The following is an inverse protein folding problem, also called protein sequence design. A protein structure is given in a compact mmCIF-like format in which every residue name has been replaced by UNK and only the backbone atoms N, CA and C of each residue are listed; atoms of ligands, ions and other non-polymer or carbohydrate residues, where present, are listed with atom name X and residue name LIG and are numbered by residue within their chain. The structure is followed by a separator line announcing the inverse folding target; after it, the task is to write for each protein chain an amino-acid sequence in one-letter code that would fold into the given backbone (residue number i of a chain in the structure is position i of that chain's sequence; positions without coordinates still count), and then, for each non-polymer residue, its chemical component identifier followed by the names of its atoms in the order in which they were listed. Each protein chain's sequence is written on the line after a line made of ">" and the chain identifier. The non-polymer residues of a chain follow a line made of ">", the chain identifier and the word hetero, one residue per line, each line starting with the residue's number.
data_IF_017719921670
#
_entry.id   IF_017719921670
#
_cell.length_a   1.000
_cell.length_b   1.000
_cell.length_c   1.000
_cell.angle_alpha   90.00
_cell.angle_beta   90.00
_cell.angle_gamma   90.00
#
_symmetry.space_group_name_H-M   'P 1'
#
loop_
_entity.id
_entity.type
_entity.pdbx_description
1 polymer ?
#
# COMPACT_ATOMS: atom_id res chain seq x y z
N UNK A 1 -21.40 34.05 59.66
CA UNK A 1 -22.67 33.94 59.58
C UNK A 1 -22.81 33.54 58.32
N UNK A 2 -23.45 32.44 57.65
CA UNK A 2 -23.26 32.60 56.12
C UNK A 2 -24.90 32.50 56.13
N UNK A 3 -25.24 33.28 54.69
CA UNK A 3 -26.43 32.82 53.80
C UNK A 3 -26.41 32.20 52.88
N UNK A 4 -26.90 30.90 52.68
CA UNK A 4 -26.88 30.38 51.31
C UNK A 4 -28.16 30.47 50.44
N UNK A 5 -27.09 30.27 48.93
CA UNK A 5 -28.06 31.25 48.19
C UNK A 5 -28.63 29.75 47.25
N UNK A 6 -29.83 30.25 46.94
CA UNK A 6 -30.76 29.00 46.40
C UNK A 6 -30.21 28.04 44.92
N UNK A 7 -30.76 27.07 45.17
CA UNK A 7 -30.75 25.64 44.32
C UNK A 7 -31.67 25.97 42.89
N UNK A 8 -31.89 26.39 42.11
CA UNK A 8 -32.80 25.98 40.75
C UNK A 8 -32.74 24.59 40.33
N UNK A 9 -33.93 23.76 40.21
CA UNK A 9 -33.87 22.60 39.08
C UNK A 9 -33.91 22.76 38.22
N UNK A 10 -33.16 22.34 36.61
CA UNK A 10 -33.49 22.77 35.58
C UNK A 10 -33.98 21.54 34.94
N UNK A 11 -35.21 21.17 34.02
CA UNK A 11 -35.08 20.17 33.11
C UNK A 11 -35.17 18.84 33.01
N UNK A 12 -35.88 18.01 33.63
CA UNK A 12 -36.04 16.38 33.26
C UNK A 12 -36.95 16.18 32.46
N UNK A 13 -37.64 16.75 31.68
CA UNK A 13 -38.36 17.04 30.75
C UNK A 13 -37.96 16.30 29.03
N UNK A 14 -36.78 17.47 28.99
CA UNK A 14 -36.16 16.92 27.59
C UNK A 14 -35.32 15.73 27.11
N UNK A 15 -34.69 15.25 28.09
CA UNK A 15 -34.07 13.72 28.08
C UNK A 15 -34.61 12.49 27.94
N UNK A 16 -36.24 12.56 28.16
CA UNK A 16 -37.57 11.41 27.29
C UNK A 16 -38.08 11.63 26.12
N UNK A 17 -37.95 12.89 25.99
CA UNK A 17 -38.92 13.06 24.77
C UNK A 17 -37.52 12.27 23.53
N UNK A 18 -36.18 12.63 23.57
CA UNK A 18 -35.10 12.42 22.58
C UNK A 18 -34.99 11.02 22.83
N UNK A 19 -35.18 10.14 23.71
CA UNK A 19 -34.82 8.54 23.82
C UNK A 19 -36.44 7.71 23.58
N UNK A 20 -37.52 8.84 22.81
CA UNK A 20 -38.39 7.95 22.35
C UNK A 20 -38.44 7.99 20.97
N UNK A 21 -37.64 9.30 20.49
CA UNK A 21 -37.79 9.54 18.80
C UNK A 21 -36.88 8.54 18.17
N UNK A 22 -35.47 8.12 18.98
CA UNK A 22 -34.48 7.11 18.21
C UNK A 22 -34.67 5.49 18.53
N UNK A 23 -35.40 5.02 19.27
CA UNK A 23 -36.12 3.75 19.39
C UNK A 23 -37.02 3.85 18.23
N UNK A 24 -37.85 4.63 17.64
CA UNK A 24 -38.53 4.28 16.42
C UNK A 24 -37.96 4.21 15.00
N UNK A 25 -36.76 4.46 14.44
CA UNK A 25 -36.07 4.78 13.27
C UNK A 25 -34.93 3.60 13.52
N UNK A 26 -34.72 2.69 14.31
CA UNK A 26 -34.18 1.42 14.21
C UNK A 26 -34.98 0.16 13.96
N UNK A 27 -36.31 0.44 14.49
CA UNK A 27 -37.35 -0.55 13.96
C UNK A 27 -38.07 -0.60 12.73
N UNK A 28 -37.48 0.06 11.57
CA UNK A 28 -38.07 -0.19 10.18
C UNK A 28 -36.93 -0.94 9.10
N UNK A 29 -36.48 -1.62 9.53
CA UNK A 29 -35.42 -2.36 8.76
C UNK A 29 -35.86 -3.58 9.08
N UNK A 30 -37.35 -4.40 9.28
CA UNK A 30 -37.33 -5.58 9.15
C UNK A 30 -38.45 -5.99 8.64
N UNK A 31 -38.78 -5.16 7.00
CA UNK A 31 -39.57 -5.73 5.93
C UNK A 31 -38.75 -7.26 5.34
N UNK A 32 -39.20 -8.28 6.40
CA UNK A 32 -38.98 -9.42 5.24
C UNK A 32 -39.65 -9.54 4.06
N UNK A 33 -38.76 -9.50 3.27
CA UNK A 33 -39.34 -9.71 1.65
C UNK A 33 -39.31 -11.35 1.45
N UNK A 34 -40.09 -12.13 1.90
CA UNK A 34 -39.90 -13.55 1.33
C UNK A 34 -40.42 -13.54 -0.48
N UNK A 35 -38.65 -13.85 -0.74
CA UNK A 35 -38.49 -14.39 -2.23
C UNK A 35 -39.52 -15.24 -2.36
N UNK A 36 -40.35 -15.17 -3.52
CA UNK A 36 -40.87 -16.28 -4.55
C UNK A 36 -39.80 -17.31 -4.66
N UNK A 37 -40.49 -18.67 -4.74
CA UNK A 37 -39.42 -19.57 -4.71
C UNK A 37 -39.11 -19.85 -6.66
N UNK A 38 -38.30 -18.90 -7.01
CA UNK A 38 -37.66 -18.84 -7.96
C UNK A 38 -36.63 -20.45 -8.64
N UNK A 39 -37.18 -21.20 -9.19
CA UNK A 39 -37.15 -23.05 -9.64
C UNK A 39 -35.79 -22.25 -10.73
N UNK A 40 -34.81 -21.65 -9.84
CA UNK A 40 -33.54 -21.57 -10.51
C UNK A 40 -33.08 -22.51 -11.59
N UNK A 41 -32.96 -22.23 -12.94
CA UNK A 41 -32.51 -23.42 -13.82
C UNK A 41 -31.09 -23.96 -13.27
N UNK A 42 -30.52 -25.37 -13.51
CA UNK A 42 -29.83 -25.37 -12.86
C UNK A 42 -28.56 -25.23 -13.87
N UNK A 43 -27.73 -24.42 -13.13
CA UNK A 43 -26.97 -23.73 -14.06
C UNK A 43 -26.07 -24.97 -15.07
N UNK A 44 -25.98 -24.37 -16.94
CA UNK A 44 -25.04 -24.73 -17.69
C UNK A 44 -24.00 -25.14 -17.57
N UNK A 45 -23.56 -25.93 -17.30
CA UNK A 45 -21.47 -26.57 -16.84
C UNK A 45 -21.19 -25.57 -17.38
N UNK A 46 -20.25 -24.83 -16.92
CA UNK A 46 -19.12 -24.11 -17.02
C UNK A 46 -18.30 -25.40 -17.65
N UNK A 47 -18.05 -25.77 -18.91
CA UNK A 47 -17.00 -26.34 -19.56
C UNK A 47 -15.83 -25.63 -19.33
N UNK A 48 -14.77 -25.52 -19.14
CA UNK A 48 -13.68 -24.89 -18.76
C UNK A 48 -12.79 -25.00 -19.73
N UNK A 49 -13.08 -24.17 -20.78
CA UNK A 49 -12.03 -24.10 -21.90
C UNK A 49 -10.39 -24.45 -21.64
N UNK A 50 -10.06 -25.33 -22.65
CA UNK A 50 -8.98 -26.20 -21.29
C UNK A 50 -7.66 -24.87 -21.72
N UNK A 51 -7.30 -24.51 -20.27
CA UNK A 51 -6.25 -23.48 -20.53
C UNK A 51 -4.97 -24.22 -21.01
N UNK A 52 -4.28 -23.10 -21.92
CA UNK A 52 -3.15 -23.94 -22.49
C UNK A 52 -2.16 -23.70 -21.51
N UNK A 53 -1.44 -24.77 -21.06
CA UNK A 53 -0.57 -25.00 -20.38
C UNK A 53 0.81 -23.63 -20.63
N UNK A 54 0.42 -22.84 -19.05
CA UNK A 54 1.70 -21.56 -19.53
C UNK A 54 3.24 -22.17 -19.30
N UNK A 55 3.64 -21.86 -20.29
CA UNK A 55 5.34 -22.40 -20.15
C UNK A 55 6.11 -21.74 -18.95
N UNK A 56 6.81 -21.77 -18.55
CA UNK A 56 7.90 -21.17 -17.69
C UNK A 56 8.35 -20.32 -18.70
N UNK A 57 8.75 -19.01 -17.99
CA UNK A 57 9.93 -18.29 -19.25
C UNK A 57 11.32 -18.88 -18.27
N UNK A 58 12.49 -18.78 -19.43
CA UNK A 58 13.85 -18.55 -18.84
C UNK A 58 14.16 -17.13 -17.99
N UNK A 59 14.57 -17.22 -17.11
CA UNK A 59 15.20 -16.09 -16.46
C UNK A 59 16.28 -15.56 -17.49
N UNK A 60 16.33 -14.18 -17.66
CA UNK A 60 17.18 -13.23 -18.24
C UNK A 60 17.61 -12.30 -17.03
N UNK A 61 19.31 -12.41 -17.00
CA UNK A 61 20.03 -11.80 -16.49
C UNK A 61 19.97 -10.25 -17.09
N UNK A 62 19.86 -9.09 -16.07
CA UNK A 62 20.16 -7.78 -16.74
C UNK A 62 20.92 -7.37 -15.67
N UNK A 63 22.26 -7.30 -16.12
CA UNK A 63 23.58 -6.88 -15.36
C UNK A 63 23.73 -5.13 -14.85
N UNK A 64 23.12 -4.93 -13.59
CA UNK A 64 23.76 -3.72 -13.17
C UNK A 64 25.10 -3.21 -13.23
N UNK A 65 24.87 -1.43 -12.73
CA UNK A 65 26.24 -1.01 -12.85
C UNK A 65 26.05 -0.14 -11.56
N UNK A 66 27.48 0.32 -11.16
CA UNK A 66 27.37 1.58 -10.06
C UNK A 66 27.58 1.12 -8.24
N UNK A 67 26.84 1.56 -7.01
CA UNK A 67 26.78 1.34 -6.11
C UNK A 67 26.12 0.25 -5.93
N UNK A 68 24.71 0.29 -6.03
CA UNK A 68 24.40 -0.57 -6.19
C UNK A 68 24.04 -2.29 -6.23
N UNK A 69 25.75 -2.32 -6.98
CA UNK A 69 25.82 -3.84 -7.16
C UNK A 69 26.77 -4.30 -5.83
N UNK A 70 26.93 -3.27 -4.81
CA UNK A 70 27.90 -3.81 -3.98
C UNK A 70 26.88 -5.00 -2.91
N UNK A 71 27.30 -5.83 -2.06
CA UNK A 71 27.19 -6.76 -1.64
C UNK A 71 26.24 -6.24 -0.49
N UNK A 72 26.77 -5.25 0.26
CA UNK A 72 26.32 -4.26 0.98
C UNK A 72 24.79 -3.77 1.04
N UNK A 73 24.68 -3.46 -0.50
CA UNK A 73 23.23 -2.57 -1.29
C UNK A 73 21.81 -3.34 -0.41
N UNK A 74 22.25 -4.47 -0.41
CA UNK A 74 21.08 -5.63 0.09
C UNK A 74 19.99 -5.22 -0.17
N UNK A 75 19.70 -5.72 -1.19
CA UNK A 75 18.07 -4.86 -2.14
C UNK A 75 17.03 -5.96 -1.55
N UNK A 76 16.05 -5.44 -0.86
CA UNK A 76 14.67 -5.72 0.30
C UNK A 76 13.68 -5.80 -0.94
N UNK A 77 13.43 -4.49 -1.68
CA UNK A 77 12.37 -4.13 -2.30
C UNK A 77 12.49 -3.35 -3.96
N UNK A 78 11.51 -4.27 -4.77
CA UNK A 78 11.06 -3.89 -6.47
C UNK A 78 9.77 -3.14 -6.16
N UNK A 79 9.56 -2.15 -7.23
CA UNK A 79 8.19 -1.73 -7.54
C UNK A 79 8.15 -0.39 -8.17
N UNK A 80 7.23 -0.72 -9.50
CA UNK A 80 6.87 0.26 -10.55
C UNK A 80 6.38 1.37 -9.58
N UNK A 81 7.13 2.93 -10.64
CA UNK A 81 6.50 4.09 -10.38
C UNK A 81 6.76 4.86 -11.71
N UNK A 82 5.28 4.76 -12.41
CA UNK A 82 5.62 5.65 -13.72
C UNK A 82 6.40 4.34 -14.39
N UNK A 83 7.37 5.28 -15.25
CA UNK A 83 8.04 4.21 -16.14
C UNK A 83 9.01 4.21 -15.26
N UNK A 84 9.34 3.77 -14.14
CA UNK A 84 10.71 3.80 -13.66
C UNK A 84 10.29 2.31 -12.77
N UNK A 85 11.17 1.23 -12.85
CA UNK A 85 11.47 0.18 -11.55
C UNK A 85 12.84 1.13 -10.72
N UNK A 86 12.00 1.29 -9.59
CA UNK A 86 12.33 1.50 -8.01
C UNK A 86 13.29 -0.01 -7.71
N UNK A 87 13.94 0.25 -7.27
CA UNK A 87 14.93 -0.60 -6.29
C UNK A 87 15.14 0.19 -4.53
N UNK A 88 14.63 -0.86 -3.81
CA UNK A 88 14.82 -0.52 -2.19
C UNK A 88 15.85 -1.00 -1.72
N UNK A 89 17.24 -0.46 -1.23
CA UNK A 89 18.45 -1.19 -0.54
C UNK A 89 17.98 -1.29 0.57
N UNK A 90 17.81 -2.63 1.39
CA UNK A 90 17.29 -2.91 2.65
C UNK A 90 17.95 -1.37 3.79
N UNK A 91 19.08 -1.19 3.62
CA UNK A 91 19.82 -0.15 4.48
C UNK A 91 20.17 1.11 3.00
N UNK A 92 19.50 2.15 2.77
CA UNK A 92 19.77 3.27 1.94
C UNK A 92 20.90 4.34 2.11
N UNK A 93 21.81 3.95 2.86
CA UNK A 93 22.92 4.44 3.34
C UNK A 93 24.14 4.13 3.42
N UNK A 94 23.55 2.43 2.77
CA UNK A 94 24.98 1.39 2.90
C UNK A 94 26.31 1.65 1.94
N UNK A 95 26.24 2.72 1.02
CA UNK A 95 27.57 3.68 0.38
C UNK A 95 28.15 4.04 1.72
N UNK A 96 27.40 4.76 2.69
CA UNK A 96 28.35 5.31 3.96
C UNK A 96 28.89 7.12 3.14
N UNK A 97 27.63 7.56 2.08
CA UNK A 97 27.58 8.99 1.98
C UNK A 97 26.86 9.26 2.74
N UNK A 98 26.92 10.62 3.01
CA UNK A 98 26.17 11.31 4.15
C UNK A 98 24.96 11.83 3.42
N UNK A 99 23.49 12.07 4.71
CA UNK A 99 22.61 11.79 4.55
C UNK A 99 22.09 10.80 5.08
N UNK A 100 20.32 10.78 4.66
CA UNK A 100 19.40 9.62 5.01
C UNK A 100 19.67 7.82 3.57
N UNK A 101 20.29 8.52 2.78
CA UNK A 101 20.67 7.77 1.92
C UNK A 101 19.51 7.54 0.37
N UNK A 102 19.76 6.16 -0.44
CA UNK A 102 19.20 6.91 -1.87
C UNK A 102 18.30 5.32 -1.90
N UNK A 103 17.68 5.93 -2.50
CA UNK A 103 16.95 4.77 -3.69
C UNK A 103 17.33 5.12 -4.67
N UNK A 104 17.01 3.82 -6.07
CA UNK A 104 17.68 3.75 -7.37
C UNK A 104 16.60 3.70 -7.78
N UNK A 105 16.50 3.82 -9.49
CA UNK A 105 15.73 3.82 -10.43
C UNK A 105 16.01 3.50 -12.21
N UNK A 106 15.89 2.72 -12.04
CA UNK A 106 15.68 2.22 -13.96
C UNK A 106 14.81 2.69 -14.42
N UNK A 107 14.90 3.35 -16.03
CA UNK A 107 13.80 3.85 -16.79
C UNK A 107 13.75 2.55 -17.14
N UNK A 108 12.31 2.37 -17.04
CA UNK A 108 11.73 1.46 -18.08
C UNK A 108 12.57 1.14 -19.91
N UNK A 109 12.74 2.35 -20.37
CA UNK A 109 12.91 1.81 -21.70
C UNK A 109 14.82 1.50 -21.64
N UNK A 110 15.50 1.76 -20.69
CA UNK A 110 16.82 1.20 -20.52
C UNK A 110 16.64 -0.53 -20.11
N UNK A 111 15.59 -0.76 -19.46
CA UNK A 111 15.49 -2.12 -19.48
C UNK A 111 15.22 -2.54 -20.80
N UNK A 112 14.10 -1.91 -21.49
CA UNK A 112 13.55 -2.56 -23.20
C UNK A 112 15.12 -2.62 -23.77
N UNK A 113 15.63 -1.50 -23.92
CA UNK A 113 16.72 -1.70 -24.57
C UNK A 113 17.54 -3.19 -24.88
N UNK A 114 17.65 -3.26 -23.77
CA UNK A 114 18.49 -4.79 -23.69
C UNK A 114 17.94 -5.35 -23.63
N UNK A 115 16.36 -5.50 -23.38
CA UNK A 115 15.45 -7.01 -23.81
C UNK A 115 15.78 -7.10 -25.36
N UNK A 116 15.72 -6.00 -25.94
CA UNK A 116 15.55 -6.34 -27.30
C UNK A 116 16.72 -5.87 -28.18
N UNK A 117 18.10 -6.01 -27.53
CA UNK A 117 19.52 -6.04 -28.12
C UNK A 117 19.68 -4.50 -28.72
N UNK A 118 19.26 -4.04 -28.04
CA UNK A 118 19.76 -2.63 -28.56
C UNK A 118 20.48 -1.95 -28.12
N UNK A 119 20.72 -2.14 -26.42
CA UNK A 119 22.11 -2.33 -25.86
C UNK A 119 22.28 -3.67 -25.19
N UNK A 120 23.85 -3.66 -25.10
CA UNK A 120 24.68 -4.60 -24.25
C UNK A 120 24.77 -4.48 -22.82
N UNK A 121 25.05 -3.08 -22.82
CA UNK A 121 25.81 -2.11 -21.48
C UNK A 121 25.15 -2.42 -20.11
N UNK A 122 25.80 -2.93 -19.03
CA UNK A 122 24.83 -2.72 -17.68
C UNK A 122 24.10 -1.80 -17.77
N UNK A 123 22.92 -1.91 -16.47
CA UNK A 123 22.08 -0.74 -16.56
C UNK A 123 22.40 -0.12 -15.24
N UNK A 124 23.35 1.19 -15.21
CA UNK A 124 23.28 1.80 -14.12
C UNK A 124 22.10 2.65 -13.39
N UNK A 125 21.93 2.39 -12.59
CA UNK A 125 20.39 3.38 -11.96
C UNK A 125 20.51 4.57 -11.36
N UNK A 126 19.43 5.14 -11.69
CA UNK A 126 20.01 6.76 -11.03
C UNK A 126 19.30 6.52 -9.73
N UNK A 127 20.28 7.89 -9.07
CA UNK A 127 19.63 8.27 -7.57
C UNK A 127 18.83 8.32 -7.27
N UNK A 128 17.64 8.49 -6.12
CA UNK A 128 17.13 9.44 -6.21
C UNK A 128 17.43 9.60 -4.22
N UNK A 129 17.34 10.98 -4.25
CA UNK A 129 18.14 11.04 -2.40
C UNK A 129 16.78 10.85 -1.91
N UNK A 130 17.04 9.68 -0.38
CA UNK A 130 15.66 9.43 0.39
C UNK A 130 16.25 10.58 1.40
N UNK A 131 14.81 10.96 1.77
CA UNK A 131 14.56 11.71 3.00
C UNK A 131 13.89 10.70 4.32
N UNK A 132 14.56 10.77 5.18
CA UNK A 132 14.18 9.69 6.84
C UNK A 132 15.07 10.27 7.78
N UNK A 133 14.89 11.51 8.12
CA UNK A 133 15.73 11.58 9.03
C UNK A 133 15.47 11.15 10.38
N UNK A 134 16.28 10.40 11.22
CA UNK A 134 16.48 9.61 12.12
C UNK A 134 16.06 7.94 12.09
N UNK A 135 16.03 7.66 10.81
CA UNK A 135 15.35 6.21 10.29
C UNK A 135 16.45 5.43 11.42
N UNK A 136 17.55 5.50 11.14
CA UNK A 136 18.29 4.72 11.93
C UNK A 136 18.18 4.73 13.22
N UNK A 137 17.41 6.00 13.75
CA UNK A 137 16.63 5.77 15.70
C UNK A 137 15.57 5.41 15.76
N UNK A 138 15.25 4.54 15.15
CA UNK A 138 13.82 4.32 15.29
C UNK A 138 14.01 2.67 16.05
N UNK A 139 13.41 2.72 17.07
CA UNK A 139 13.93 1.48 17.95
C UNK A 139 13.12 0.12 17.43
N UNK A 140 14.35 -0.90 17.07
CA UNK A 140 13.87 -2.06 16.28
C UNK A 140 13.74 -1.88 14.64
N UNK A 141 14.36 -0.73 14.32
CA UNK A 141 14.44 -1.04 12.54
C UNK A 141 15.49 -1.90 12.10
N UNK A 142 15.17 -2.72 11.58
CA UNK A 142 16.23 -3.47 11.27
C UNK A 142 16.20 -3.98 9.51
N UNK A 143 16.18 -2.18 8.77
CA UNK A 143 15.93 -2.19 7.18
C UNK A 143 14.37 -1.71 6.76
N UNK A 144 14.76 -1.46 5.62
CA UNK A 144 13.39 -0.94 4.66
C UNK A 144 13.06 -2.24 4.14
N UNK A 145 11.62 -2.70 4.06
CA UNK A 145 11.40 -4.22 3.19
C UNK A 145 10.12 -3.89 2.17
N UNK A 146 9.42 -2.71 1.86
CA UNK A 146 8.42 -2.27 0.93
C UNK A 146 8.61 -1.40 0.13
N UNK A 147 7.76 -0.66 -0.67
CA UNK A 147 7.80 0.02 -0.98
C UNK A 147 6.06 0.47 -1.43
N UNK A 148 5.77 1.65 -1.05
CA UNK A 148 4.48 1.73 -1.00
C UNK A 148 3.91 3.23 -2.05
N UNK A 149 3.47 3.04 -2.82
CA UNK A 149 3.13 4.60 -3.56
C UNK A 149 2.31 4.77 -3.28
N UNK A 150 1.34 6.22 -3.17
CA UNK A 150 0.22 6.82 -2.94
C UNK A 150 0.31 7.98 -4.10
N UNK A 151 -1.26 7.13 -4.54
CA UNK A 151 -2.08 8.22 -5.70
C UNK A 151 -2.95 9.17 -5.01
N UNK A 152 -2.67 9.69 -4.04
CA UNK A 152 -3.68 10.72 -3.52
C UNK A 152 -4.68 10.39 -3.02
N UNK A 153 -4.73 9.44 -1.61
CA UNK A 153 -5.36 9.08 -0.39
C UNK A 153 -4.64 9.41 0.56
N UNK A 154 -4.69 10.12 1.56
CA UNK A 154 -3.56 10.68 2.85
C UNK A 154 -4.11 8.99 3.09
N UNK A 155 -2.95 8.33 4.15
CA UNK A 155 -3.15 7.75 5.13
C UNK A 155 -2.81 8.35 6.17
N UNK A 156 -4.39 8.81 6.78
CA UNK A 156 -4.47 9.09 8.29
C UNK A 156 -5.11 8.80 9.14
#
# INVERSE_FOLDING_TARGET
>A
MTTPLSYHPFRRSHALLVICLTSFLLSACSLVLTPPAATVPVAASLTASPASPIAEALVRELALAGPITARTAELSGLAWYGDHLILLPQYPDFSGEEGDGFLYAIPKQAIRAVLHGESSAPIEPQRIPLRAPGLRAIPGYDGLEAIGNSTGTKFT
#
